data_IF_806633816577
#
_entry.id   IF_806633816577
#
_cell.length_a   1.000
_cell.length_b   1.000
_cell.length_c   1.000
_cell.angle_alpha   90.00
_cell.angle_beta   90.00
_cell.angle_gamma   90.00
#
_symmetry.space_group_name_H-M   'P 1'
#
loop_
_entity.id
_entity.type
_entity.pdbx_description
1 polymer ?
#
# COMPACT_ATOMS: atom_id res chain seq x y z
N UNK A 1 -22.41 16.06 -5.84
CA UNK A 1 -21.34 16.29 -6.07
C UNK A 1 -20.27 15.02 -5.21
N UNK A 2 -19.92 14.70 -5.52
CA UNK A 2 -18.75 13.39 -4.65
C UNK A 2 -17.45 14.83 -4.45
N UNK A 3 -17.37 14.73 -2.95
CA UNK A 3 -16.42 15.30 -2.64
C UNK A 3 -15.02 14.54 -2.65
N UNK A 4 -14.07 14.37 -3.56
CA UNK A 4 -12.87 13.83 -4.34
C UNK A 4 -12.41 13.83 -2.87
N UNK A 5 -11.74 12.57 -2.25
CA UNK A 5 -11.36 12.47 -1.04
C UNK A 5 -9.83 12.26 -1.35
N UNK A 6 -8.94 13.07 -0.62
CA UNK A 6 -7.59 13.08 -1.01
C UNK A 6 -6.91 12.21 0.20
N UNK A 7 -5.51 11.57 -0.34
CA UNK A 7 -5.14 10.69 0.31
C UNK A 7 -3.32 10.95 0.27
N UNK A 8 -2.36 10.74 1.50
CA UNK A 8 -1.09 11.16 1.00
C UNK A 8 -0.42 9.41 0.68
N UNK A 9 0.78 9.25 0.04
CA UNK A 9 1.78 8.36 -0.22
C UNK A 9 1.73 8.44 1.12
N UNK A 10 2.54 7.49 1.90
CA UNK A 10 2.94 6.74 3.23
C UNK A 10 4.72 7.14 2.62
N UNK A 11 5.17 6.82 1.55
CA UNK A 11 6.27 7.14 0.96
C UNK A 11 7.23 8.45 1.01
N UNK A 12 6.55 9.71 -0.03
CA UNK A 12 7.06 10.12 -0.82
C UNK A 12 6.32 11.74 -0.03
N UNK A 13 5.20 11.31 1.04
CA UNK A 13 4.10 12.31 1.65
C UNK A 13 3.71 13.18 0.52
N UNK A 14 3.36 12.60 -0.61
CA UNK A 14 2.70 13.61 -1.67
C UNK A 14 1.03 13.19 -1.38
N UNK A 15 0.97 14.65 -1.55
CA UNK A 15 -1.01 14.47 -1.10
C UNK A 15 -1.72 14.55 -2.71
N UNK A 16 -2.40 13.48 -3.08
CA UNK A 16 -3.36 13.29 -4.24
C UNK A 16 -4.50 12.74 -4.64
N UNK A 17 -5.15 12.40 -5.33
CA UNK A 17 -6.69 11.88 -5.24
C UNK A 17 -6.43 10.52 -4.06
N UNK A 18 -6.87 10.06 -3.42
CA UNK A 18 -7.37 8.72 -2.81
C UNK A 18 -7.45 7.35 -3.81
N UNK A 19 -8.20 7.29 -4.52
CA UNK A 19 -8.55 6.47 -5.86
C UNK A 19 -7.36 6.09 -6.63
N UNK A 20 -5.83 7.32 -6.16
CA UNK A 20 -4.89 6.64 -7.59
C UNK A 20 -3.94 6.39 -6.73
N UNK A 21 -4.48 6.08 -5.33
CA UNK A 21 -3.34 5.13 -4.57
C UNK A 21 -3.09 3.96 -4.30
N UNK A 22 -2.50 3.20 -4.88
CA UNK A 22 -2.14 1.72 -3.95
C UNK A 22 -2.50 1.34 -2.62
N UNK A 23 -3.29 0.66 -2.19
CA UNK A 23 -3.18 0.22 -0.80
C UNK A 23 -2.02 -1.10 -0.60
N UNK A 24 -1.23 -1.07 0.22
CA UNK A 24 -0.34 -2.28 0.39
C UNK A 24 -0.55 -2.94 1.71
N UNK A 25 -0.68 -4.27 2.06
CA UNK A 25 -1.18 -4.79 3.35
C UNK A 25 -0.33 -5.88 3.49
N UNK A 26 0.71 -5.24 4.16
CA UNK A 26 2.01 -6.12 4.33
C UNK A 26 1.25 -7.31 5.74
N UNK A 27 1.23 -8.75 5.38
CA UNK A 27 1.07 -9.66 5.95
C UNK A 27 2.06 -10.14 7.78
N UNK A 28 0.85 -10.07 8.32
CA UNK A 28 1.76 -9.93 9.83
C UNK A 28 2.46 -8.91 10.56
N UNK A 29 2.27 -7.85 10.93
CA UNK A 29 3.46 -7.18 11.77
C UNK A 29 3.29 -8.09 13.44
N UNK A 30 4.70 -8.48 13.46
CA UNK A 30 4.39 -9.72 14.73
C UNK A 30 4.57 -8.68 16.01
N UNK A 31 4.98 -7.55 15.72
CA UNK A 31 5.04 -6.96 17.05
C UNK A 31 3.43 -5.72 17.25
N UNK A 32 2.84 -5.47 16.33
CA UNK A 32 1.42 -5.49 16.29
C UNK A 32 0.24 -6.34 16.32
N UNK A 33 0.83 -7.37 16.04
CA UNK A 33 -0.07 -8.54 16.08
C UNK A 33 -1.74 -8.39 14.58
N UNK A 34 -1.56 -7.27 13.85
CA UNK A 34 -2.40 -7.12 13.18
C UNK A 34 -1.30 -6.78 11.87
N UNK A 35 -2.52 -6.97 10.99
CA UNK A 35 -1.80 -6.56 9.10
C UNK A 35 -1.93 -4.72 9.53
N UNK A 36 -0.56 -4.17 8.99
CA UNK A 36 -0.20 -2.82 8.46
C UNK A 36 -0.68 -2.61 6.97
N UNK A 37 -1.91 -1.53 6.87
CA UNK A 37 -1.81 -1.13 5.61
C UNK A 37 -1.49 0.03 5.50
N UNK A 38 -0.98 0.48 4.23
CA UNK A 38 -0.39 1.61 3.91
C UNK A 38 -0.45 1.90 2.01
N UNK A 39 -0.62 3.21 1.85
CA UNK A 39 -0.96 3.71 0.88
C UNK A 39 -0.11 4.28 -0.10
N UNK A 40 0.55 3.99 -1.10
CA UNK A 40 1.83 4.39 -1.78
C UNK A 40 1.07 5.24 -3.43
N UNK A 41 1.79 6.24 -3.93
CA UNK A 41 1.48 6.53 -4.95
C UNK A 41 2.40 5.43 -6.04
N UNK A 42 2.17 5.80 -7.71
CA UNK A 42 2.14 4.51 -8.29
C UNK A 42 3.58 4.22 -8.38
N UNK A 43 4.73 5.56 -8.13
CA UNK A 43 6.24 5.69 -9.00
C UNK A 43 6.35 4.85 -7.10
N UNK A 44 6.17 5.61 -6.07
CA UNK A 44 6.92 5.00 -4.98
C UNK A 44 6.63 3.58 -4.55
N UNK A 45 5.34 3.04 -5.00
CA UNK A 45 4.76 1.81 -4.72
C UNK A 45 5.86 0.76 -5.09
N UNK A 46 6.28 0.76 -6.82
CA UNK A 46 7.14 0.19 -7.49
C UNK A 46 8.58 0.00 -6.49
N UNK A 47 9.27 0.76 -5.96
CA UNK A 47 10.25 1.44 -4.88
C UNK A 47 9.73 0.27 -3.86
N UNK A 48 8.93 0.50 -3.09
CA UNK A 48 8.57 -0.09 -2.12
C UNK A 48 8.43 -1.31 -1.97
N UNK A 49 7.92 -2.12 -3.29
CA UNK A 49 7.86 -3.79 -3.48
C UNK A 49 8.75 -4.14 -3.76
N UNK A 50 10.12 -3.35 -4.36
CA UNK A 50 11.42 -3.79 -4.29
C UNK A 50 11.89 -4.23 -3.27
N UNK A 51 11.80 -2.98 -2.48
CA UNK A 51 12.46 -3.34 -0.64
C UNK A 51 12.27 -4.16 0.02
N UNK A 52 11.20 -4.41 0.05
CA UNK A 52 10.32 -5.28 0.84
C UNK A 52 10.32 -6.01 0.57
N UNK A 53 10.57 -7.29 -0.65
CA UNK A 53 10.50 -8.25 -1.08
C UNK A 53 11.66 -8.73 -0.24
N UNK A 54 13.12 -8.14 -0.04
CA UNK A 54 14.21 -8.83 0.70
C UNK A 54 13.76 -9.19 2.20
N UNK A 55 12.72 -8.85 2.57
CA UNK A 55 12.40 -8.56 4.25
C UNK A 55 11.84 -10.00 4.74
N UNK A 56 12.39 -10.99 5.46
CA UNK A 56 12.19 -12.09 6.02
C UNK A 56 10.76 -12.11 6.23
N UNK A 57 10.26 -11.27 6.91
CA UNK A 57 8.83 -11.65 7.63
C UNK A 57 8.38 -11.94 5.90
N UNK A 58 8.52 -10.75 5.00
CA UNK A 58 7.64 -10.75 3.84
C UNK A 58 7.72 -12.02 3.16
N UNK A 59 8.60 -12.88 3.16
CA UNK A 59 9.18 -14.03 2.46
C UNK A 59 8.50 -14.84 3.12
N UNK A 60 8.05 -15.15 4.95
CA UNK A 60 7.38 -16.01 5.43
C UNK A 60 5.78 -15.57 5.43
N UNK A 61 5.61 -14.74 5.18
CA UNK A 61 3.82 -14.06 5.44
C UNK A 61 3.46 -13.93 4.26
N UNK A 62 4.11 -12.93 3.13
CA UNK A 62 3.63 -12.94 1.94
C UNK A 62 3.12 -11.01 2.44
N UNK A 63 2.88 -10.37 1.25
CA UNK A 63 1.86 -8.79 1.40
C UNK A 63 0.94 -9.15 0.21
N UNK A 64 0.12 -8.01 0.33
CA UNK A 64 -0.98 -7.91 -0.98
C UNK A 64 -0.90 -6.59 -1.62
N UNK A 65 -1.42 -6.20 -2.44
CA UNK A 65 -1.16 -5.01 -2.97
C UNK A 65 -2.60 -4.93 -3.58
N UNK A 66 -3.06 -3.60 -3.52
CA UNK A 66 -4.68 -3.38 -4.17
C UNK A 66 -4.24 -1.91 -5.29
N UNK A 67 -4.13 -1.80 -6.00
CA UNK A 67 -3.99 -0.94 -7.43
C UNK A 67 -4.72 -1.13 -8.14
N UNK A 68 -5.46 0.04 -9.02
CA UNK A 68 -6.15 0.58 -8.30
C UNK A 68 -7.27 -0.61 -8.48
N UNK A 69 -8.46 -0.64 -7.44
CA UNK A 69 -10.01 -0.76 -7.48
C UNK A 69 -10.13 -1.01 -8.17
N UNK A 70 -10.00 -2.24 -9.29
CA UNK A 70 -11.17 -2.31 -10.26
C UNK A 70 -12.19 -3.33 -9.14
N UNK A 71 -13.20 -2.89 -9.05
CA UNK A 71 -14.56 -3.93 -8.93
C UNK A 71 -14.22 -5.32 -9.49
N UNK A 72 -14.45 -6.05 -9.28
CA UNK A 72 -14.57 -7.68 -9.99
C UNK A 72 -15.63 -7.27 -10.73
N UNK A 73 -15.66 -7.89 -12.14
CA UNK A 73 -16.52 -7.46 -13.15
C UNK A 73 -17.52 -8.56 -12.59
#
# INVERSE_FOLDING_TARGET
>A
MDKEELGECDYCLRTGRKKNLARLIVGYDVHMGRNIERFYCPQCLRIVEDDIQELPWIKEYGYKVDYPYRKKP
#
